data_IF_163070826770
#
_entry.id   IF_163070826770
#
_cell.length_a   1.000
_cell.length_b   1.000
_cell.length_c   1.000
_cell.angle_alpha   90.00
_cell.angle_beta   90.00
_cell.angle_gamma   90.00
#
_symmetry.space_group_name_H-M   'P 1'
#
loop_
_entity.id
_entity.type
_entity.pdbx_description
1 polymer ?
#
# COMPACT_ATOMS: atom_id res chain seq x y z
N UNK A 1 -20.93 23.08 -5.48
CA UNK A 1 -21.59 22.65 -4.06
C UNK A 1 -21.13 23.44 -3.00
N UNK A 2 -20.86 25.05 -2.78
CA UNK A 2 -20.63 25.70 -1.46
C UNK A 2 -21.34 25.47 -0.51
N UNK A 3 -20.63 24.64 0.56
CA UNK A 3 -21.80 24.22 1.68
C UNK A 3 -20.67 25.39 2.51
N UNK A 4 -21.99 26.27 3.31
CA UNK A 4 -21.67 27.46 3.89
C UNK A 4 -20.40 26.81 5.43
N UNK A 5 -19.19 26.93 5.65
CA UNK A 5 -18.51 26.51 6.77
C UNK A 5 -18.36 27.11 7.89
N UNK A 6 -19.36 25.68 8.96
CA UNK A 6 -19.58 25.70 10.25
C UNK A 6 -18.81 26.34 11.28
N UNK A 7 -18.69 27.70 11.75
CA UNK A 7 -18.13 28.39 12.41
C UNK A 7 -17.71 27.42 14.06
N UNK A 8 -16.28 27.33 14.27
CA UNK A 8 -16.27 26.67 15.45
C UNK A 8 -15.72 27.58 16.80
N UNK A 9 -15.89 27.16 18.06
CA UNK A 9 -15.84 28.02 18.97
C UNK A 9 -13.86 27.44 19.16
N UNK A 10 -13.11 27.44 18.90
CA UNK A 10 -11.96 26.82 18.95
C UNK A 10 -10.60 27.92 18.96
N UNK A 11 -10.05 27.86 20.44
CA UNK A 11 -8.67 28.96 20.06
C UNK A 11 -7.56 27.21 20.07
N UNK A 12 -7.03 28.61 19.09
CA UNK A 12 -5.68 27.73 17.97
C UNK A 12 -4.30 28.22 18.55
N UNK A 13 -3.55 27.58 19.02
CA UNK A 13 -2.17 28.05 18.73
C UNK A 13 -1.56 27.54 17.87
N UNK A 14 -0.59 28.72 17.45
CA UNK A 14 0.00 28.16 15.94
C UNK A 14 1.46 29.02 16.23
N UNK A 15 2.74 27.94 15.87
CA UNK A 15 4.11 29.47 16.57
C UNK A 15 4.07 29.22 14.74
N UNK A 16 5.19 30.27 14.83
CA UNK A 16 5.68 30.87 13.55
C UNK A 16 6.44 29.73 12.74
N UNK A 17 5.97 29.34 11.41
CA UNK A 17 7.03 28.09 10.38
C UNK A 17 8.48 28.12 10.46
N UNK A 18 9.03 29.34 10.67
CA UNK A 18 10.40 30.13 10.76
C UNK A 18 11.48 29.37 12.07
N UNK A 19 10.25 29.14 13.29
CA UNK A 19 10.42 28.56 14.27
C UNK A 19 10.56 27.27 14.89
N UNK A 20 10.11 26.81 13.95
CA UNK A 20 9.18 25.23 13.89
C UNK A 20 10.98 24.41 12.95
N UNK A 21 11.27 23.58 13.70
CA UNK A 21 12.10 22.50 12.80
C UNK A 21 11.30 21.59 11.60
N UNK A 22 11.62 22.25 10.31
CA UNK A 22 11.25 22.13 9.05
C UNK A 22 10.54 20.38 9.09
N UNK A 23 11.15 19.61 9.61
CA UNK A 23 11.17 18.14 8.83
C UNK A 23 11.50 17.25 9.86
N UNK A 24 11.20 17.22 11.23
CA UNK A 24 11.16 16.38 12.74
C UNK A 24 10.16 14.92 12.62
N UNK A 25 9.13 15.13 11.91
CA UNK A 25 8.16 14.25 11.72
C UNK A 25 7.88 13.27 10.37
N UNK A 26 9.34 13.27 9.69
CA UNK A 26 9.77 12.41 8.88
C UNK A 26 10.42 11.21 9.30
N UNK A 27 11.65 11.64 10.18
CA UNK A 27 12.55 11.36 10.51
C UNK A 27 12.61 10.47 12.04
N UNK A 28 12.22 10.77 12.76
CA UNK A 28 11.97 10.48 14.41
C UNK A 28 10.59 9.12 14.45
N UNK A 29 9.58 9.42 13.60
CA UNK A 29 8.85 8.29 14.07
C UNK A 29 8.65 6.73 13.19
N UNK A 30 9.92 6.81 12.16
CA UNK A 30 9.56 6.07 11.32
C UNK A 30 9.24 4.46 11.82
N UNK A 31 9.69 3.85 13.06
CA UNK A 31 9.69 2.70 13.33
C UNK A 31 8.35 2.76 13.44
N UNK A 32 7.59 3.49 14.33
CA UNK A 32 6.48 3.75 14.89
C UNK A 32 5.51 3.89 13.71
N UNK A 33 5.33 4.90 12.53
CA UNK A 33 4.78 4.66 11.39
C UNK A 33 4.90 3.77 10.30
N UNK A 34 5.88 2.74 10.61
CA UNK A 34 6.04 1.67 10.17
C UNK A 34 4.80 0.74 10.29
N UNK A 35 4.93 -0.20 11.81
CA UNK A 35 4.69 -1.16 12.29
C UNK A 35 2.72 -0.37 12.02
N UNK A 36 2.72 1.13 12.30
CA UNK A 36 0.89 1.40 12.36
C UNK A 36 0.60 0.77 10.72
N UNK A 37 1.30 1.25 9.59
CA UNK A 37 0.73 1.14 8.36
C UNK A 37 1.00 -0.42 7.82
N UNK A 38 2.13 -1.32 8.57
CA UNK A 38 2.15 -2.63 7.90
C UNK A 38 0.66 -3.24 9.08
N UNK A 39 0.40 -3.37 10.29
CA UNK A 39 -0.75 -3.80 10.88
C UNK A 39 -2.35 -3.29 10.40
N UNK A 40 -1.87 -2.12 9.96
CA UNK A 40 -3.51 -1.58 9.44
C UNK A 40 -3.61 -2.41 8.46
N UNK A 41 -2.47 -2.25 7.54
CA UNK A 41 -2.71 -2.35 5.95
C UNK A 41 -2.27 -4.43 5.47
N UNK A 42 -1.63 -4.90 6.56
CA UNK A 42 -1.30 -6.40 6.05
C UNK A 42 -2.48 -7.30 5.45
N UNK A 43 -4.16 -6.87 5.75
CA UNK A 43 -4.85 -7.81 5.26
C UNK A 43 -5.00 -7.16 3.24
N UNK A 44 -5.29 -6.06 3.48
CA UNK A 44 -5.21 -5.54 2.27
C UNK A 44 -4.57 -6.02 1.50
N UNK A 45 -2.74 -5.74 1.58
CA UNK A 45 -1.77 -6.24 1.04
C UNK A 45 -1.70 -7.71 0.76
N UNK A 46 -2.26 -8.34 1.34
CA UNK A 46 -2.67 -9.86 1.30
C UNK A 46 -4.00 -10.04 0.27
N UNK A 47 -4.71 -9.25 0.10
CA UNK A 47 -6.21 -9.60 -0.76
C UNK A 47 -5.80 -9.08 -2.16
N UNK A 48 -4.96 -7.84 -2.08
CA UNK A 48 -4.05 -7.31 -3.47
C UNK A 48 -3.26 -8.51 -4.48
N UNK A 49 -2.36 -8.79 -3.28
CA UNK A 49 -1.43 -9.77 -3.66
C UNK A 49 -1.35 -10.83 -3.98
N UNK A 50 -2.45 -11.49 -3.14
CA UNK A 50 -2.50 -13.25 -3.21
C UNK A 50 -2.83 -13.91 -4.49
N UNK A 51 -3.92 -13.07 -5.11
CA UNK A 51 -4.61 -13.30 -6.52
C UNK A 51 -3.74 -13.17 -7.62
N UNK A 52 -2.85 -11.82 -7.95
CA UNK A 52 -2.14 -11.91 -8.69
C UNK A 52 -0.65 -12.94 -8.58
N UNK A 53 -0.28 -13.10 -7.44
CA UNK A 53 0.96 -14.21 -7.05
C UNK A 53 0.29 -16.17 -7.74
N UNK A 54 -0.71 -15.97 -7.11
CA UNK A 54 -1.88 -17.10 -7.39
C UNK A 54 -2.15 -17.74 -9.08
N UNK A 55 -2.67 -16.83 -9.55
CA UNK A 55 -2.42 -16.09 -11.19
C UNK A 55 -1.29 -16.49 -11.97
N UNK A 56 -0.15 -15.97 -11.58
CA UNK A 56 1.10 -16.06 -11.80
C UNK A 56 1.72 -17.62 -11.76
N UNK A 57 1.83 -17.90 -10.58
CA UNK A 57 1.89 -19.14 -10.55
C UNK A 57 1.14 -20.67 -11.26
N UNK A 58 -0.32 -20.18 -11.52
CA UNK A 58 -0.92 -21.23 -12.41
C UNK A 58 -0.63 -21.19 -13.85
N UNK A 59 -0.46 -19.94 -13.89
CA UNK A 59 -0.18 -19.60 -15.63
C UNK A 59 1.52 -20.19 -15.83
N UNK A 60 2.20 -20.10 -15.42
CA UNK A 60 3.79 -20.97 -15.37
C UNK A 60 3.38 -22.33 -15.19
N UNK A 61 2.42 -22.90 -14.73
CA UNK A 61 2.53 -24.28 -14.44
C UNK A 61 1.41 -24.84 -15.48
N UNK A 62 0.57 -24.15 -16.12
CA UNK A 62 -0.10 -24.50 -17.65
C UNK A 62 0.56 -23.86 -18.96
N UNK A 63 1.67 -23.30 -18.38
CA UNK A 63 2.61 -22.79 -19.70
C UNK A 63 3.52 -24.25 -20.19
N UNK A 64 4.07 -24.62 -18.75
CA UNK A 64 4.52 -26.04 -18.65
C UNK A 64 4.25 -27.00 -19.36
N UNK A 65 3.02 -27.29 -18.97
CA UNK A 65 2.22 -28.54 -19.49
C UNK A 65 1.85 -28.13 -21.29
N UNK A 66 1.61 -27.11 -21.23
CA UNK A 66 1.46 -26.69 -22.48
C UNK A 66 2.68 -27.10 -24.02
N UNK A 67 4.10 -27.15 -23.15
CA UNK A 67 5.30 -27.03 -23.54
C UNK A 67 5.44 -28.64 -24.32
N UNK A 68 5.03 -29.53 -22.85
CA UNK A 68 5.13 -31.01 -22.69
C UNK A 68 4.34 -31.32 -23.74
N UNK A 69 2.99 -30.85 -24.02
CA UNK A 69 2.02 -31.60 -24.99
C UNK A 69 2.15 -30.92 -26.58
N UNK A 70 2.92 -30.05 -26.78
CA UNK A 70 3.36 -29.67 -28.21
C UNK A 70 4.48 -30.38 -28.43
N UNK A 71 5.06 -30.81 -27.39
CA UNK A 71 6.46 -32.03 -27.72
C UNK A 71 6.09 -33.35 -27.95
N UNK A 72 5.01 -33.47 -27.36
CA UNK A 72 4.32 -35.40 -27.63
C UNK A 72 3.74 -35.34 -28.71
N UNK A 73 2.93 -34.47 -29.10
CA UNK A 73 2.06 -34.23 -30.80
C UNK A 73 3.16 -34.38 -32.11
N UNK A 74 4.50 -34.02 -31.66
CA UNK A 74 5.36 -33.99 -33.14
C UNK A 74 6.29 -35.35 -33.12
N UNK A 75 6.02 -36.51 -32.50
CA UNK A 75 6.46 -38.31 -32.54
C UNK A 75 5.51 -38.96 -32.92
#
# INVERSE_FOLDING_TARGET
MGKQPVKLKAVVYALSPFQQKVMPGLWKDLPSKIHHKVSENWISATLLLGPLVGVHQIRIERNGYRVLYNRLELI
#
